data_IF_477387183632
#
_entry.id   IF_477387183632
#
_cell.length_a   1.000
_cell.length_b   1.000
_cell.length_c   1.000
_cell.angle_alpha   90.00
_cell.angle_beta   90.00
_cell.angle_gamma   90.00
#
_symmetry.space_group_name_H-M   'P 1'
#
loop_
_entity.id
_entity.type
_entity.pdbx_description
1 polymer ?
#
# COMPACT_ATOMS: atom_id res chain seq x y z
N UNK A 1 13.56 -0.25 -24.58
CA UNK A 1 14.72 -1.62 -25.16
C UNK A 1 16.43 -1.34 -24.13
N UNK A 2 15.74 -2.41 -23.04
CA UNK A 2 17.22 -2.39 -22.49
C UNK A 2 18.21 -2.32 -23.60
N UNK A 3 19.88 -1.63 -23.13
CA UNK A 3 21.29 -1.97 -23.87
C UNK A 3 21.55 -2.95 -23.47
N UNK A 4 21.98 -4.12 -24.50
CA UNK A 4 22.44 -5.32 -24.21
C UNK A 4 23.70 -5.18 -22.99
N UNK A 5 23.82 -6.13 -22.27
CA UNK A 5 24.70 -6.00 -21.65
C UNK A 5 25.81 -6.61 -21.59
N UNK A 6 27.09 -6.29 -21.64
CA UNK A 6 28.65 -7.12 -21.58
C UNK A 6 28.37 -8.33 -20.87
N UNK A 7 29.33 -9.61 -21.50
CA UNK A 7 29.68 -10.42 -20.95
C UNK A 7 30.21 -10.22 -19.36
N UNK A 8 30.96 -9.22 -19.71
CA UNK A 8 31.59 -8.65 -18.42
C UNK A 8 30.41 -8.42 -17.06
N UNK A 9 29.97 -7.65 -17.54
CA UNK A 9 28.35 -7.05 -16.37
C UNK A 9 27.82 -8.65 -16.44
N UNK A 10 27.56 -9.34 -16.92
CA UNK A 10 26.73 -10.76 -16.85
C UNK A 10 27.33 -11.77 -16.35
N UNK A 11 28.59 -11.90 -16.38
CA UNK A 11 29.65 -12.34 -14.85
C UNK A 11 29.64 -12.06 -13.76
N UNK A 12 29.42 -10.72 -13.42
CA UNK A 12 29.01 -9.44 -12.37
C UNK A 12 28.45 -10.04 -11.99
N UNK A 13 27.18 -10.40 -12.38
CA UNK A 13 25.64 -10.46 -11.97
C UNK A 13 25.29 -11.82 -11.66
N UNK A 14 26.00 -12.78 -12.39
CA UNK A 14 25.81 -13.89 -12.01
C UNK A 14 26.57 -14.72 -10.96
N UNK A 15 27.61 -13.68 -10.33
CA UNK A 15 28.42 -13.92 -8.82
C UNK A 15 27.43 -13.23 -7.42
N UNK A 16 26.40 -12.77 -7.83
CA UNK A 16 25.62 -12.34 -7.28
C UNK A 16 24.93 -13.23 -5.99
N UNK A 17 24.90 -13.30 -4.86
CA UNK A 17 24.28 -14.34 -4.17
C UNK A 17 22.93 -14.48 -4.73
N UNK A 18 22.19 -13.83 -5.14
CA UNK A 18 20.80 -13.96 -5.49
C UNK A 18 20.47 -14.07 -6.81
N UNK A 19 21.44 -14.57 -7.32
CA UNK A 19 21.59 -14.76 -9.19
C UNK A 19 21.04 -16.39 -9.35
N UNK A 20 20.66 -16.85 -8.50
CA UNK A 20 20.77 -18.26 -8.69
C UNK A 20 19.29 -18.97 -7.93
N UNK A 21 18.72 -19.96 -8.68
CA UNK A 21 17.65 -20.67 -7.78
C UNK A 21 17.99 -21.54 -7.22
N UNK A 22 18.72 -22.17 -7.43
CA UNK A 22 19.36 -23.41 -6.75
C UNK A 22 20.69 -23.69 -6.45
N UNK A 23 21.55 -24.53 -5.54
CA UNK A 23 23.15 -25.23 -6.08
C UNK A 23 23.21 -26.62 -5.65
N UNK A 24 23.90 -27.25 -6.13
CA UNK A 24 24.03 -28.77 -5.87
C UNK A 24 23.89 -28.89 -4.39
N UNK A 25 24.96 -28.63 -3.37
CA UNK A 25 25.46 -28.84 -2.43
C UNK A 25 24.44 -28.33 -1.53
N UNK A 26 23.85 -26.76 -1.90
CA UNK A 26 23.22 -26.11 -1.27
C UNK A 26 22.34 -26.59 -0.64
N UNK A 27 21.80 -26.67 1.44
CA UNK A 27 20.55 -27.09 1.90
C UNK A 27 19.80 -26.41 1.57
N UNK A 28 18.20 -26.93 0.75
CA UNK A 28 16.91 -25.87 0.89
C UNK A 28 16.33 -25.28 2.17
N UNK A 29 16.45 -26.32 3.17
CA UNK A 29 16.10 -25.98 4.12
C UNK A 29 16.70 -24.91 5.39
N UNK A 30 17.95 -24.65 4.77
CA UNK A 30 19.11 -23.80 5.97
C UNK A 30 18.29 -22.02 5.25
N UNK A 31 18.11 -21.84 6.97
CA UNK A 31 17.57 -20.58 7.50
C UNK A 31 18.59 -19.17 6.79
N UNK A 32 17.54 -18.18 6.47
CA UNK A 32 18.88 -17.40 5.78
C UNK A 32 19.82 -17.01 4.79
N UNK A 33 19.30 -18.24 3.96
CA UNK A 33 19.94 -18.46 2.36
C UNK A 33 19.55 -17.57 1.46
N UNK A 34 20.60 -17.31 0.44
CA UNK A 34 20.72 -16.21 -0.35
C UNK A 34 19.91 -17.19 -1.75
N UNK A 35 19.63 -18.15 -2.01
CA UNK A 35 19.47 -19.03 -2.93
C UNK A 35 17.44 -18.66 -2.90
N UNK A 36 17.11 -18.38 -4.53
CA UNK A 36 15.65 -18.41 -4.50
C UNK A 36 15.28 -19.66 -3.87
N UNK A 37 15.16 -20.87 -3.74
CA UNK A 37 14.81 -21.68 -3.28
C UNK A 37 14.91 -21.74 -1.67
N UNK A 38 15.83 -21.02 -0.93
CA UNK A 38 15.85 -20.88 0.32
C UNK A 38 15.01 -20.11 0.80
N UNK A 39 14.77 -18.44 0.41
CA UNK A 39 13.91 -17.31 0.45
C UNK A 39 12.56 -17.50 0.27
N UNK A 40 12.18 -18.76 -1.05
CA UNK A 40 11.07 -19.52 -1.17
C UNK A 40 10.21 -19.89 -0.12
N UNK A 41 11.48 -20.58 0.84
CA UNK A 41 10.94 -21.00 1.87
C UNK A 41 10.66 -20.61 3.71
N UNK A 42 11.33 -19.26 3.67
CA UNK A 42 10.66 -18.40 4.47
C UNK A 42 9.20 -18.32 4.16
N UNK A 43 8.19 -17.73 5.47
CA UNK A 43 7.13 -17.42 5.60
C UNK A 43 6.69 -16.44 4.78
N UNK A 44 7.31 -15.35 4.79
CA UNK A 44 7.42 -14.04 4.30
C UNK A 44 8.31 -13.28 3.26
N UNK A 45 8.20 -13.62 1.65
CA UNK A 45 9.21 -13.52 0.97
C UNK A 45 10.11 -12.04 1.51
N UNK A 46 11.04 -12.22 0.89
CA UNK A 46 12.10 -11.18 0.94
C UNK A 46 13.18 -10.74 -0.33
N UNK A 47 12.50 -10.09 -1.49
CA UNK A 47 13.60 -9.68 -2.51
C UNK A 47 14.65 -8.82 -2.35
N UNK A 48 16.39 -9.12 -2.57
CA UNK A 48 17.33 -8.23 -2.42
C UNK A 48 16.69 -7.21 -3.50
N UNK A 49 16.61 -6.30 -2.93
CA UNK A 49 16.54 -4.78 -3.78
C UNK A 49 17.22 -4.09 -3.63
N UNK A 50 17.98 -3.29 -4.82
CA UNK A 50 18.64 -1.81 -4.56
C UNK A 50 17.92 -1.23 -5.40
N UNK A 51 17.61 0.10 -4.79
CA UNK A 51 16.99 1.09 -5.77
C UNK A 51 18.33 2.11 -6.35
N UNK A 52 18.43 2.75 -7.20
CA UNK A 52 19.41 3.75 -7.50
C UNK A 52 19.01 4.77 -6.79
N UNK A 53 18.17 5.07 -6.02
CA UNK A 53 18.27 6.58 -4.79
C UNK A 53 17.81 6.07 -3.47
N UNK A 54 17.95 7.08 -2.52
CA UNK A 54 17.87 6.74 -1.09
C UNK A 54 16.72 7.98 -1.22
N UNK A 55 15.11 7.78 -0.41
CA UNK A 55 14.40 9.20 0.30
C UNK A 55 14.93 9.68 1.50
N UNK A 56 15.18 10.79 2.07
CA UNK A 56 15.40 12.03 3.16
C UNK A 56 14.49 12.19 4.10
N UNK A 57 14.46 12.69 4.88
CA UNK A 57 13.28 12.97 5.70
C UNK A 57 12.29 13.89 5.32
N UNK A 58 13.20 15.12 4.58
CA UNK A 58 12.29 16.12 4.20
C UNK A 58 12.13 15.86 2.84
N UNK A 59 12.08 14.89 1.72
CA UNK A 59 11.78 14.86 0.72
C UNK A 59 10.05 14.62 0.68
N UNK A 60 9.43 15.42 -0.17
CA UNK A 60 8.36 15.85 -0.46
C UNK A 60 7.64 14.58 -1.58
N UNK A 61 6.86 13.63 -0.89
CA UNK A 61 6.60 12.41 -1.63
C UNK A 61 4.66 12.66 -1.84
N UNK A 62 4.57 12.27 -2.95
CA UNK A 62 3.24 11.88 -3.94
C UNK A 62 2.96 10.44 -4.43
N UNK A 63 1.86 10.29 -3.60
CA UNK A 63 1.50 8.47 -3.88
C UNK A 63 0.39 8.63 -4.97
N UNK A 64 0.34 7.94 -6.27
CA UNK A 64 -1.06 7.63 -6.96
C UNK A 64 -1.06 6.18 -7.24
N UNK A 65 -2.13 5.56 -7.61
CA UNK A 65 -2.23 4.29 -8.27
C UNK A 65 -3.86 3.51 -7.49
N UNK A 66 -3.35 2.10 -7.20
CA UNK A 66 -4.21 1.29 -6.48
C UNK A 66 -4.16 1.54 -4.72
N UNK A 67 -5.39 0.91 -4.35
CA UNK A 67 -5.53 1.03 -3.28
C UNK A 67 -3.89 1.09 -2.04
N UNK A 68 -3.29 0.07 -2.56
CA UNK A 68 -1.99 -0.47 -2.11
C UNK A 68 -1.05 1.04 -2.06
N UNK A 69 -1.01 1.89 -2.46
CA UNK A 69 -0.13 3.10 -2.51
C UNK A 69 -0.85 3.53 -1.13
N UNK A 70 -2.07 3.49 -1.06
CA UNK A 70 -2.09 4.10 1.07
C UNK A 70 -1.49 3.38 1.61
N UNK A 71 -1.02 2.31 1.83
CA UNK A 71 -0.58 1.47 2.44
C UNK A 71 1.03 2.29 2.65
N UNK A 72 1.47 2.90 1.30
CA UNK A 72 2.89 3.20 1.49
C UNK A 72 2.91 4.75 2.02
N UNK A 73 1.63 5.30 1.88
CA UNK A 73 1.52 6.74 2.61
C UNK A 73 1.79 6.59 4.17
N UNK A 74 1.06 5.64 4.54
CA UNK A 74 0.46 5.57 6.10
C UNK A 74 2.44 4.99 6.64
N UNK A 75 2.88 4.29 5.93
CA UNK A 75 4.22 4.05 5.92
C UNK A 75 5.00 5.06 6.37
N UNK A 76 5.01 5.64 5.14
CA UNK A 76 6.86 7.22 5.11
C UNK A 76 5.41 8.34 5.84
N UNK A 77 4.47 8.29 6.45
CA UNK A 77 3.43 9.46 7.44
C UNK A 77 4.43 8.89 8.97
N UNK A 78 4.36 7.47 9.19
CA UNK A 78 5.11 6.81 10.27
C UNK A 78 6.50 7.53 10.15
N UNK A 79 6.65 7.55 9.08
CA UNK A 79 8.40 8.53 9.23
C UNK A 79 8.73 9.35 9.71
N UNK A 80 7.61 10.41 9.32
CA UNK A 80 7.12 12.02 9.56
C UNK A 80 7.62 12.24 8.04
N UNK A 81 7.66 11.61 6.94
CA UNK A 81 8.00 12.43 5.70
C UNK A 81 6.56 13.50 5.46
N UNK A 82 6.81 14.29 4.41
CA UNK A 82 5.75 14.44 4.16
C UNK A 82 4.92 14.03 2.64
N UNK A 83 3.92 13.74 2.53
CA UNK A 83 3.06 12.67 1.67
C UNK A 83 1.91 13.84 1.27
N UNK A 84 2.33 14.42 0.46
CA UNK A 84 1.68 15.53 -0.21
C UNK A 84 0.03 15.26 -0.84
N UNK A 85 -0.11 13.87 -1.00
CA UNK A 85 -1.15 13.12 -1.70
C UNK A 85 -2.48 12.59 -0.86
N UNK A 86 -1.97 12.78 0.79
CA UNK A 86 -2.64 12.84 1.81
C UNK A 86 -2.91 13.79 2.71
N UNK A 87 -4.03 14.03 2.36
CA UNK A 87 -4.40 15.66 2.95
C UNK A 87 -5.56 15.79 3.20
N UNK A 88 -6.07 16.87 4.16
CA UNK A 88 -7.08 17.16 5.38
C UNK A 88 -8.44 17.50 4.27
N UNK A 89 -8.29 18.40 3.17
CA UNK A 89 -9.42 18.51 2.30
C UNK A 89 -10.10 17.70 1.76
N UNK A 90 -9.78 16.73 1.68
CA UNK A 90 -10.79 15.24 1.37
C UNK A 90 -11.29 15.17 2.53
N UNK A 91 -11.43 15.55 4.09
CA UNK A 91 -12.21 15.18 5.36
C UNK A 91 -13.74 16.00 4.99
N UNK A 92 -13.13 17.04 4.21
CA UNK A 92 -14.94 17.53 3.66
C UNK A 92 -15.74 16.52 2.58
N UNK A 93 -14.68 15.32 2.13
CA UNK A 93 -16.04 14.39 1.26
C UNK A 93 -16.39 13.10 1.82
N UNK A 94 -17.64 13.60 1.71
CA UNK A 94 -18.38 11.88 2.49
C UNK A 94 -18.64 11.09 1.50
N UNK A 95 -17.60 9.77 1.92
CA UNK A 95 -17.59 8.76 0.99
C UNK A 95 -18.97 8.30 1.54
N UNK A 96 -19.05 7.25 0.36
CA UNK A 96 -20.36 6.10 0.79
C UNK A 96 -20.28 4.72 1.19
N UNK A 97 -21.00 4.59 2.26
CA UNK A 97 -20.84 3.63 2.83
C UNK A 97 -19.92 3.46 4.09
N UNK A 98 -19.42 4.43 4.42
CA UNK A 98 -18.87 4.31 6.02
C UNK A 98 -17.19 3.86 5.25
N UNK A 99 -16.87 3.63 3.76
CA UNK A 99 -15.23 3.67 4.11
C UNK A 99 -14.53 4.44 4.27
N UNK A 100 -13.55 4.14 4.69
CA UNK A 100 -12.33 4.87 5.10
C UNK A 100 -11.65 6.01 3.74
N UNK A 101 -11.95 7.31 3.84
CA UNK A 101 -11.41 7.82 3.02
C UNK A 101 -10.00 8.24 3.29
N UNK A 102 -9.07 7.41 3.16
CA UNK A 102 -7.82 7.07 3.13
C UNK A 102 -7.41 7.11 1.38
N UNK A 103 -6.86 8.45 1.18
CA UNK A 103 -6.39 8.94 0.21
C UNK A 103 -7.40 8.71 -1.37
N UNK A 104 -7.99 9.96 -1.74
CA UNK A 104 -8.96 9.66 -2.64
C UNK A 104 -8.37 9.20 -4.02
N UNK A 105 -6.86 8.78 -3.89
CA UNK A 105 -6.76 9.25 -5.52
C UNK A 105 -6.63 7.96 -6.15
N UNK A 106 -7.30 7.10 -6.01
CA UNK A 106 -7.02 5.45 -6.46
C UNK A 106 -7.76 5.55 -7.50
N UNK A 107 -6.29 5.53 -8.74
CA UNK A 107 -6.24 5.36 -10.07
C UNK A 107 -5.53 4.45 -10.63
N UNK A 108 -6.94 3.34 -10.65
CA UNK A 108 -6.09 1.92 -10.94
C UNK A 108 -5.35 1.51 -12.50
N UNK A 109 -5.86 2.06 -13.24
CA UNK A 109 -5.06 1.95 -14.63
C UNK A 109 -3.76 3.37 -14.96
N UNK A 110 -3.31 3.09 -16.11
CA UNK A 110 -2.30 4.24 -16.66
C UNK A 110 -3.20 5.06 -17.14
N UNK A 111 -4.39 5.04 -17.82
CA UNK A 111 -4.93 5.88 -18.54
C UNK A 111 -5.40 7.24 -17.57
N UNK A 112 -5.81 6.71 -16.33
CA UNK A 112 -6.53 7.29 -15.21
C UNK A 112 -5.52 7.88 -14.28
N UNK A 113 -4.19 7.21 -14.15
CA UNK A 113 -3.28 8.11 -13.91
C UNK A 113 -3.12 9.48 -14.67
N UNK A 114 -2.85 8.80 -15.94
CA UNK A 114 -2.29 10.31 -17.25
C UNK A 114 -2.90 11.35 -16.88
N UNK A 115 -4.75 10.70 -17.18
CA UNK A 115 -5.57 11.91 -17.15
C UNK A 115 -5.55 12.77 -15.64
N UNK A 116 -5.52 12.29 -14.88
CA UNK A 116 -5.26 13.08 -13.58
C UNK A 116 -4.25 14.20 -13.77
N UNK A 117 -2.74 13.58 -14.00
CA UNK A 117 -1.82 14.23 -13.72
C UNK A 117 -1.73 15.45 -15.18
N UNK A 118 -2.32 14.92 -16.17
CA UNK A 118 -2.43 15.78 -17.43
C UNK A 118 -3.40 16.94 -17.12
N UNK A 119 -4.69 16.65 -16.37
CA UNK A 119 -5.40 18.11 -16.21
C UNK A 119 -4.66 18.59 -14.72
N UNK A 120 -4.10 18.24 -13.89
CA UNK A 120 -3.64 19.14 -12.48
C UNK A 120 -2.42 19.96 -13.83
N UNK A 121 -1.57 19.67 -14.36
CA UNK A 121 0.06 19.95 -14.72
C UNK A 121 0.40 20.66 -15.74
N UNK A 122 -0.71 20.01 -17.01
CA UNK A 122 -0.89 20.99 -18.14
C UNK A 122 -1.76 21.87 -18.54
N UNK A 123 -1.19 22.97 -18.31
CA UNK A 123 -1.75 24.36 -18.29
C UNK A 123 -2.62 24.18 -20.04
N UNK A 124 -2.69 23.94 -20.85
CA UNK A 124 -3.73 23.52 -22.15
C UNK A 124 -4.45 22.46 -21.89
N UNK A 125 -4.73 21.25 -20.98
CA UNK A 125 -5.94 20.88 -20.69
C UNK A 125 -6.89 20.96 -19.78
N UNK A 126 -7.75 20.59 -19.98
CA UNK A 126 -9.11 20.58 -19.40
C UNK A 126 -9.66 19.18 -19.01
N UNK A 127 -10.43 19.67 -17.53
CA UNK A 127 -11.03 18.44 -17.44
C UNK A 127 -11.97 18.28 -18.32
N UNK A 128 -12.35 16.98 -18.63
CA UNK A 128 -14.23 17.00 -19.78
C UNK A 128 -14.89 16.83 -18.48
N UNK A 129 -15.67 18.01 -18.75
CA UNK A 129 -16.71 18.18 -17.53
C UNK A 129 -18.10 17.29 -18.14
N UNK A 130 -18.40 17.14 -19.22
CA UNK A 130 -19.44 16.42 -20.30
C UNK A 130 -18.84 14.82 -19.66
N UNK A 131 -17.65 14.16 -18.93
CA UNK A 131 -17.68 13.13 -18.60
C UNK A 131 -18.30 12.74 -16.93
N UNK A 132 -19.15 13.57 -16.62
CA UNK A 132 -19.82 13.67 -15.16
C UNK A 132 -20.93 13.05 -15.69
N UNK A 133 -21.74 12.36 -15.48
CA UNK A 133 -22.98 11.68 -15.41
C UNK A 133 -24.12 11.63 -14.57
N UNK A 134 -24.96 12.74 -14.99
CA UNK A 134 -26.11 12.38 -14.26
C UNK A 134 -26.72 11.10 -14.06
N UNK A 135 -27.58 11.08 -12.92
CA UNK A 135 -28.21 9.99 -12.42
C UNK A 135 -29.18 9.95 -12.06
N UNK A 136 -30.30 11.43 -12.86
CA UNK A 136 -31.35 11.46 -13.04
C UNK A 136 -31.71 12.47 -11.65
N UNK A 137 -32.81 12.94 -11.51
CA UNK A 137 -32.89 13.48 -10.04
C UNK A 137 -31.98 14.86 -10.16
N UNK A 138 -31.02 15.29 -10.44
CA UNK A 138 -30.25 16.46 -10.11
C UNK A 138 -29.27 15.98 -9.74
N UNK A 139 -29.06 14.50 -9.05
CA UNK A 139 -27.69 14.24 -8.74
C UNK A 139 -26.53 13.71 -10.03
N UNK A 140 -25.43 13.57 -9.44
CA UNK A 140 -24.19 13.41 -10.60
C UNK A 140 -23.38 12.84 -9.87
N UNK A 141 -22.17 11.56 -10.42
CA UNK A 141 -21.33 11.36 -10.63
C UNK A 141 -20.51 11.69 -11.32
N UNK A 142 -18.96 11.52 -10.61
CA UNK A 142 -17.97 11.41 -11.53
C UNK A 142 -17.28 9.86 -11.42
N UNK A 143 -16.93 9.30 -12.38
CA UNK A 143 -16.26 8.30 -12.76
C UNK A 143 -15.16 8.39 -13.03
N UNK A 144 -14.15 9.34 -12.82
CA UNK A 144 -13.02 9.09 -12.65
C UNK A 144 -12.05 9.60 -10.87
N UNK A 145 -13.67 9.05 -9.79
CA UNK A 145 -13.21 8.90 -8.69
C UNK A 145 -13.34 7.87 -8.19
N UNK A 146 -12.87 7.29 -7.63
CA UNK A 146 -12.54 6.26 -6.01
C UNK A 146 -11.66 6.51 -4.87
N UNK A 147 -12.00 6.16 -3.67
CA UNK A 147 -13.80 5.81 -3.70
C UNK A 147 -14.83 6.35 -3.68
N UNK A 148 -16.19 5.52 -4.31
CA UNK A 148 -17.33 6.14 -4.46
C UNK A 148 -17.50 7.48 -3.38
N UNK A 149 -17.98 8.34 -3.94
CA UNK A 149 -18.58 9.72 -2.93
C UNK A 149 -19.81 9.50 -3.30
N UNK A 150 -20.68 10.72 -1.39
CA UNK A 150 -22.23 10.51 -1.60
C UNK A 150 -22.19 11.47 -3.04
N UNK A 151 -23.31 10.74 -3.66
CA UNK A 151 -23.70 11.86 -4.99
C UNK A 151 -24.32 12.74 -4.45
N UNK A 152 -24.12 13.85 -5.13
CA UNK A 152 -24.18 15.60 -4.94
C UNK A 152 -24.49 16.22 -6.49
N UNK A 153 -25.18 17.74 -6.40
CA UNK A 153 -25.79 18.41 -7.43
C UNK A 153 -24.04 18.47 -8.08
N UNK A 154 -24.70 18.78 -9.96
CA UNK A 154 -23.30 19.32 -10.45
C UNK A 154 -22.33 20.18 -9.85
N UNK A 155 -22.61 21.10 -9.88
CA UNK A 155 -21.79 22.06 -9.29
C UNK A 155 -20.89 21.79 -7.94
N UNK A 156 -21.59 20.58 -6.80
CA UNK A 156 -20.74 20.07 -5.98
C UNK A 156 -19.70 19.19 -6.38
N UNK A 157 -19.85 18.56 -7.58
CA UNK A 157 -19.01 17.34 -8.13
C UNK A 157 -18.35 18.00 -8.30
N UNK A 158 -17.92 19.35 -9.34
CA UNK A 158 -17.24 19.92 -9.76
C UNK A 158 -16.28 20.46 -9.13
N UNK A 159 -16.62 21.11 -7.85
CA UNK A 159 -16.14 21.86 -6.79
C UNK A 159 -15.50 20.85 -6.14
N UNK A 160 -15.69 19.17 -5.97
CA UNK A 160 -14.99 18.04 -5.60
C UNK A 160 -13.92 17.63 -6.49
N UNK A 161 -14.27 17.98 -7.63
CA UNK A 161 -13.10 17.48 -8.46
C UNK A 161 -11.99 19.13 -8.69
N UNK A 162 -12.17 20.16 -8.61
CA UNK A 162 -11.05 21.13 -8.69
C UNK A 162 -10.64 20.84 -7.56
N UNK A 163 -10.88 20.59 -6.83
CA UNK A 163 -10.32 20.36 -4.67
C UNK A 163 -8.94 18.93 -5.19
N UNK A 164 -9.45 18.04 -5.79
CA UNK A 164 -8.72 16.82 -5.89
C UNK A 164 -7.63 17.16 -7.47
N UNK A 165 -7.96 18.23 -8.16
CA UNK A 165 -6.77 18.62 -9.21
C UNK A 165 -5.91 19.29 -8.59
N UNK A 166 -6.42 20.27 -7.81
CA UNK A 166 -5.30 21.44 -6.50
C UNK A 166 -4.90 20.51 -5.75
N UNK A 167 -5.03 19.20 -5.38
CA UNK A 167 -4.07 18.11 -4.70
C UNK A 167 -3.27 18.05 -5.28
N UNK A 168 -3.89 17.05 -6.47
CA UNK A 168 -2.81 16.51 -7.29
C UNK A 168 -1.86 17.23 -8.38
N UNK A 169 -2.20 18.57 -8.31
CA UNK A 169 -0.91 19.74 -8.88
C UNK A 169 0.07 19.79 -7.76
N UNK A 170 0.32 19.25 -6.61
CA UNK A 170 1.03 19.32 -5.40
C UNK A 170 1.92 18.19 -5.96
N UNK A 171 2.14 17.30 -7.04
CA UNK A 171 2.87 16.39 -7.19
C UNK A 171 3.87 16.95 -7.94
N UNK A 172 3.78 18.02 -8.40
CA UNK A 172 5.16 19.19 -9.03
C UNK A 172 6.18 19.51 -7.95
N UNK A 173 5.78 19.31 -7.03
CA UNK A 173 6.91 19.60 -5.46
C UNK A 173 7.06 18.44 -5.13
N UNK A 174 7.05 17.68 -5.40
CA UNK A 174 7.17 15.98 -4.87
C UNK A 174 8.31 15.62 -5.73
N UNK A 175 10.03 15.82 -4.80
CA UNK A 175 10.91 14.70 -4.89
C UNK A 175 10.47 13.27 -5.78
N UNK A 176 9.97 12.75 -4.92
CA UNK A 176 9.27 11.13 -4.97
C UNK A 176 8.05 11.02 -5.46
N UNK A 177 8.06 10.50 -6.30
CA UNK A 177 6.85 9.89 -7.39
C UNK A 177 6.32 8.19 -6.73
N UNK A 178 5.41 8.42 -6.27
CA UNK A 178 5.09 6.60 -6.29
C UNK A 178 3.88 6.57 -6.89
N UNK A 179 3.85 5.55 -8.37
CA UNK A 179 3.04 5.20 -8.62
C UNK A 179 2.76 3.74 -8.78
N UNK A 180 1.23 3.19 -8.03
CA UNK A 180 1.12 1.83 -7.95
C UNK A 180 -0.27 1.38 -9.39
N UNK A 181 0.26 0.83 -10.00
CA UNK A 181 -0.13 0.14 -11.42
C UNK A 181 -1.47 -0.82 -10.65
N UNK A 182 -2.75 -0.77 -11.01
CA UNK A 182 -3.80 -1.99 -10.74
C UNK A 182 -4.23 -2.72 -11.89
N UNK A 183 -4.49 -2.59 -12.44
CA UNK A 183 -5.43 -2.78 -13.77
C UNK A 183 -5.25 -2.55 -15.31
N UNK A 184 -5.96 -3.97 -16.25
CA UNK A 184 -5.46 -3.52 -17.85
C UNK A 184 -6.75 -3.18 -18.26
N UNK A 185 -8.16 -3.25 -17.77
CA UNK A 185 -9.31 -3.57 -17.86
C UNK A 185 -9.62 -1.94 -17.88
N UNK A 186 -10.48 -1.08 -18.81
CA UNK A 186 -10.45 0.24 -18.74
C UNK A 186 -11.63 0.43 -19.29
N UNK A 187 -12.90 1.54 -18.89
CA UNK A 187 -13.80 2.17 -19.66
C UNK A 187 -13.77 3.28 -20.47
N UNK A 188 -14.03 3.55 -21.40
CA UNK A 188 -14.17 4.55 -22.21
C UNK A 188 -15.39 5.26 -22.10
N UNK A 189 -15.34 6.32 -22.13
CA UNK A 189 -16.38 7.55 -22.87
C UNK A 189 -16.49 7.82 -24.05
N UNK A 190 -17.44 7.50 -24.93
CA UNK A 190 -17.21 7.49 -26.45
C UNK A 190 -17.98 9.15 -26.57
N UNK A 191 -18.84 9.44 -25.60
CA UNK A 191 -19.18 11.31 -25.47
C UNK A 191 -18.30 11.96 -25.22
N UNK A 192 -17.33 11.41 -23.87
CA UNK A 192 -16.51 12.53 -23.10
C UNK A 192 -15.33 12.72 -24.16
N UNK A 193 -14.91 11.17 -24.88
CA UNK A 193 -13.78 10.82 -25.62
C UNK A 193 -12.97 10.75 -24.96
N UNK A 194 -12.83 10.34 -23.52
CA UNK A 194 -12.17 9.98 -22.40
C UNK A 194 -12.11 8.73 -22.16
N UNK A 195 -10.86 7.62 -21.38
CA UNK A 195 -10.73 6.37 -20.29
C UNK A 195 -11.46 7.05 -18.79
N UNK A 196 -12.37 6.26 -18.55
CA UNK A 196 -12.79 6.39 -17.04
C UNK A 196 -11.72 5.52 -16.04
N UNK A 197 -12.24 6.28 -14.80
CA UNK A 197 -11.82 5.40 -13.70
C UNK A 197 -12.25 4.26 -12.89
N UNK A 198 -13.59 4.45 -12.72
CA UNK A 198 -14.43 3.42 -12.10
C UNK A 198 -15.90 3.71 -13.31
N UNK A 199 -16.50 2.31 -13.51
CA UNK A 199 -17.81 2.35 -14.04
C UNK A 199 -18.82 2.05 -12.70
N UNK A 200 -20.19 2.50 -12.85
CA UNK A 200 -20.39 1.90 -11.73
C UNK A 200 -21.99 1.39 -12.70
N UNK A 201 -23.47 0.56 -11.97
CA UNK A 201 -23.52 -0.56 -12.82
C UNK A 201 -24.87 0.52 -12.98
N UNK A 202 -25.31 1.75 -12.31
CA UNK A 202 -26.33 2.97 -12.75
C UNK A 202 -25.60 3.79 -13.91
N UNK A 203 -24.59 3.73 -14.35
CA UNK A 203 -24.07 4.81 -15.46
C UNK A 203 -24.73 3.87 -16.67
N UNK A 204 -24.40 2.11 -16.55
CA UNK A 204 -25.14 1.23 -17.72
C UNK A 204 -26.35 1.31 -18.06
N UNK A 205 -27.35 1.28 -16.83
CA UNK A 205 -28.68 1.80 -17.01
C UNK A 205 -29.19 2.75 -17.84
N UNK A 206 -28.15 3.86 -17.25
CA UNK A 206 -29.15 5.20 -17.74
C UNK A 206 -28.60 5.50 -18.94
N UNK A 207 -27.39 4.90 -19.48
CA UNK A 207 -26.55 5.40 -20.49
C UNK A 207 -25.60 4.01 -21.53
N UNK A 208 -26.72 3.20 -21.82
CA UNK A 208 -26.09 1.82 -21.82
C UNK A 208 -25.04 1.45 -23.30
N UNK A 209 -25.08 2.46 -24.15
CA UNK A 209 -24.69 2.99 -25.48
C UNK A 209 -23.32 4.04 -25.44
N UNK A 210 -23.25 4.33 -24.23
CA UNK A 210 -22.17 5.69 -23.78
C UNK A 210 -20.84 5.21 -23.81
N UNK A 211 -20.60 3.75 -23.30
CA UNK A 211 -19.32 2.97 -22.29
C UNK A 211 -18.89 2.02 -23.19
N UNK A 212 -17.83 2.33 -23.61
CA UNK A 212 -17.07 0.45 -24.20
C UNK A 212 -16.16 0.18 -23.18
N UNK A 213 -15.95 -0.86 -22.93
CA UNK A 213 -14.90 -1.50 -22.25
C UNK A 213 -13.94 -1.75 -23.39
N UNK A 214 -12.74 -1.24 -22.94
CA UNK A 214 -10.85 -1.50 -23.89
C UNK A 214 -10.22 -2.05 -22.78
N UNK A 215 -9.70 -3.36 -23.56
CA UNK A 215 -8.77 -4.21 -22.63
C UNK A 215 -6.85 -3.87 -23.47
N UNK A 216 -6.83 -3.26 -22.25
CA UNK A 216 -5.33 -2.22 -22.75
C UNK A 216 -4.31 -3.46 -23.53
N UNK A 217 -3.07 -3.17 -23.83
CA UNK A 217 -2.14 -3.63 -24.40
C UNK A 217 -0.86 -3.07 -24.23
N UNK A 218 0.08 -3.54 -24.38
CA UNK A 218 1.97 -2.99 -23.77
C UNK A 218 1.99 -1.74 -24.53
N UNK A 219 1.30 -1.46 -25.62
CA UNK A 219 2.37 -0.26 -26.01
C UNK A 219 1.07 0.81 -25.48
N UNK A 220 0.06 0.36 -25.15
CA UNK A 220 -0.85 2.02 -25.17
C UNK A 220 -0.51 1.43 -23.32
N UNK A 221 -0.20 0.98 -22.65
CA UNK A 221 0.37 1.09 -21.19
C UNK A 221 1.85 1.82 -21.03
N UNK A 222 2.75 1.39 -21.93
CA UNK A 222 3.84 1.87 -21.92
C UNK A 222 3.74 3.53 -22.59
N UNK A 223 3.17 3.51 -23.72
CA UNK A 223 2.86 4.96 -23.89
C UNK A 223 2.24 6.00 -23.07
N UNK A 224 1.16 5.65 -22.05
CA UNK A 224 0.55 6.59 -21.36
C UNK A 224 1.89 6.74 -19.83
N UNK A 225 2.86 6.27 -19.76
CA UNK A 225 3.96 6.09 -19.00
C UNK A 225 4.68 6.64 -19.27
N UNK A 226 4.84 7.21 -20.48
CA UNK A 226 6.25 7.90 -20.88
C UNK A 226 5.81 9.30 -21.06
N UNK A 227 4.06 9.51 -21.12
CA UNK A 227 3.50 10.46 -21.04
C UNK A 227 3.37 11.19 -19.68
N UNK A 228 2.65 10.12 -18.73
CA UNK A 228 3.71 10.59 -17.30
C UNK A 228 4.81 11.31 -16.96
N UNK A 229 6.09 10.59 -17.62
CA UNK A 229 7.18 10.50 -17.30
C UNK A 229 7.32 12.18 -18.08
N UNK A 230 7.04 12.33 -19.14
CA UNK A 230 7.20 13.62 -19.69
C UNK A 230 6.44 15.11 -18.79
N UNK A 231 4.82 14.72 -18.50
CA UNK A 231 4.43 15.67 -17.90
C UNK A 231 5.83 16.15 -16.27
N UNK A 232 6.31 14.96 -15.68
CA UNK A 232 6.75 14.82 -14.44
C UNK A 232 8.27 15.72 -14.99
N UNK A 233 8.51 15.22 -15.81
CA UNK A 233 10.14 15.88 -16.27
C UNK A 233 9.70 17.53 -16.91
N UNK A 234 8.87 18.04 -17.15
CA UNK A 234 8.52 19.39 -17.58
C UNK A 234 7.97 20.04 -16.68
N UNK A 235 7.19 19.92 -15.70
CA UNK A 235 6.51 20.42 -14.46
C UNK A 235 6.78 19.84 -13.34
N UNK A 236 7.23 18.88 -13.09
CA UNK A 236 7.78 18.17 -11.64
C UNK A 236 9.07 18.37 -11.36
N UNK A 237 9.53 17.92 -9.90
CA UNK A 237 10.33 18.43 -9.40
C UNK A 237 11.86 18.39 -10.36
N UNK A 238 12.68 18.78 -10.28
CA UNK A 238 14.10 18.57 -11.46
C UNK A 238 15.21 17.61 -11.11
N UNK A 239 14.85 17.37 -9.59
CA UNK A 239 15.42 15.77 -9.18
C UNK A 239 14.05 14.62 -8.75
N UNK A 240 13.05 14.82 -9.83
CA UNK A 240 11.93 13.57 -9.34
C UNK A 240 12.86 12.34 -9.76
N UNK A 241 12.32 11.30 -8.51
CA UNK A 241 12.30 9.79 -8.47
C UNK A 241 10.94 9.38 -8.54
N UNK A 242 11.27 8.33 -9.67
CA UNK A 242 9.69 7.49 -9.69
C UNK A 242 9.72 5.94 -9.20
N UNK A 243 9.21 5.80 -8.30
CA UNK A 243 9.36 4.56 -7.97
C UNK A 243 7.63 3.79 -8.36
N UNK A 244 7.94 3.03 -9.58
CA UNK A 244 6.71 2.33 -10.22
C UNK A 244 6.52 0.81 -9.41
N UNK A 245 5.06 0.50 -8.89
CA UNK A 245 4.67 -0.59 -8.31
C UNK A 245 3.49 -1.56 -9.17
N UNK A 246 3.43 -2.57 -9.50
CA UNK A 246 2.71 -3.51 -9.38
C UNK A 246 1.68 -4.17 -8.37
N UNK A 247 0.25 -3.19 -8.11
CA UNK A 247 -0.47 -3.81 -6.53
C UNK A 247 -1.01 -5.11 -6.91
N UNK A 248 -0.81 -6.02 -5.36
CA UNK A 248 -0.64 -7.22 -5.48
C UNK A 248 -2.21 -7.81 -5.33
N UNK A 249 -3.21 -6.74 -5.49
CA UNK A 249 -4.78 -6.78 -4.94
C UNK A 249 -5.21 -7.81 -6.02
N UNK A 250 -5.82 -8.37 -6.26
CA UNK A 250 -6.48 -8.99 -7.59
C UNK A 250 -7.61 -8.49 -8.10
N UNK A 251 -7.89 -8.52 -9.31
CA UNK A 251 -9.09 -7.83 -9.95
C UNK A 251 -10.27 -8.16 -9.06
N UNK A 252 -11.68 -7.61 -8.51
CA UNK A 252 -12.85 -8.14 -8.20
C UNK A 252 -13.42 -8.47 -9.14
N UNK A 253 -13.99 -7.90 -9.92
CA UNK A 253 -14.51 -8.77 -11.74
C UNK A 253 -13.74 -8.60 -12.62
N UNK A 254 -14.05 -9.00 -13.78
CA UNK A 254 -13.86 -8.94 -15.18
C UNK A 254 -14.97 -8.61 -15.73
N UNK A 255 -14.58 -7.54 -17.05
CA UNK A 255 -15.73 -7.46 -17.49
C UNK A 255 -15.57 -8.39 -19.14
N UNK A 256 -14.50 -8.70 -19.35
CA UNK A 256 -13.98 -9.64 -20.72
C UNK A 256 -14.45 -10.67 -20.81
N UNK A 257 -15.38 -11.59 -20.13
CA UNK A 257 -15.98 -12.41 -20.66
C UNK A 257 -15.09 -13.62 -20.31
N UNK A 258 -13.94 -13.18 -19.38
CA UNK A 258 -12.61 -14.44 -18.81
C UNK A 258 -12.72 -14.86 -17.85
N UNK A 259 -12.61 -16.01 -17.43
CA UNK A 259 -12.32 -16.63 -16.17
C UNK A 259 -12.02 -15.03 -15.47
N UNK A 260 -11.91 -14.50 -13.80
CA UNK A 260 -11.58 -13.24 -13.24
C UNK A 260 -9.75 -13.68 -12.71
N UNK A 261 -9.63 -15.27 -12.51
CA UNK A 261 -8.22 -15.26 -12.07
C UNK A 261 -7.12 -15.51 -13.11
N UNK A 262 -7.76 -15.86 -14.74
CA UNK A 262 -7.39 -16.12 -15.89
C UNK A 262 -6.76 -14.24 -16.22
N UNK A 263 -8.20 -13.66 -15.84
CA UNK A 263 -7.99 -12.12 -16.74
C UNK A 263 -6.91 -11.57 -15.67
N UNK A 264 -6.76 -11.63 -14.32
CA UNK A 264 -5.72 -11.25 -13.59
C UNK A 264 -4.43 -11.36 -13.49
N UNK A 265 -4.03 -12.83 -14.14
CA UNK A 265 -2.59 -13.42 -14.32
C UNK A 265 -2.48 -12.44 -15.16
N UNK A 266 -3.27 -12.25 -16.68
CA UNK A 266 -3.42 -11.26 -17.91
C UNK A 266 -2.80 -10.12 -17.42
N UNK A 267 -3.53 -9.43 -16.50
CA UNK A 267 -3.36 -7.86 -15.58
C UNK A 267 -2.43 -8.11 -14.96
N UNK A 268 -2.24 -8.49 -14.34
CA UNK A 268 -0.63 -8.40 -13.69
C UNK A 268 0.55 -8.38 -14.28
N UNK A 269 0.76 -9.89 -15.10
CA UNK A 269 2.14 -10.52 -15.96
C UNK A 269 2.22 -9.09 -17.11
N UNK A 270 1.22 -8.18 -17.75
CA UNK A 270 0.94 -7.14 -18.40
C UNK A 270 1.92 -6.04 -17.90
N UNK A 271 1.18 -5.71 -16.75
CA UNK A 271 1.44 -4.30 -15.98
C UNK A 271 3.09 -4.42 -15.57
N UNK A 272 3.30 -5.77 -14.97
CA UNK A 272 4.87 -5.89 -14.54
C UNK A 272 5.73 -5.82 -15.43
N UNK A 273 5.49 -6.75 -16.67
CA UNK A 273 6.52 -6.11 -18.01
C UNK A 273 6.59 -4.63 -18.32
N UNK A 274 5.60 -3.96 -18.42
CA UNK A 274 5.52 -2.59 -18.65
C UNK A 274 6.37 -1.95 -17.97
N UNK A 275 6.31 -1.94 -16.24
CA UNK A 275 6.86 -1.55 -15.21
C UNK A 275 8.25 -1.56 -15.51
N UNK A 276 8.36 -3.03 -15.58
CA UNK A 276 10.38 -3.56 -16.17
C UNK A 276 10.50 -2.68 -17.49
N UNK A 277 9.68 -2.60 -18.30
CA UNK A 277 10.73 -1.90 -19.46
C UNK A 277 10.61 0.02 -19.36
N UNK A 278 9.48 -0.11 -18.64
CA UNK A 278 9.95 2.20 -18.31
C UNK A 278 10.90 2.21 -17.26
N UNK A 279 10.99 1.36 -16.23
CA UNK A 279 12.23 1.31 -15.60
C UNK A 279 13.65 1.38 -15.56
N UNK A 280 13.68 0.18 -16.98
CA UNK A 280 14.75 -0.22 -17.75
C UNK A 280 15.56 1.44 -18.88
N UNK A 281 14.00 1.84 -18.87
CA UNK A 281 13.58 3.17 -19.97
C UNK A 281 14.57 4.09 -19.63
N UNK A 282 14.35 4.92 -17.75
CA UNK A 282 14.63 5.63 -17.36
C UNK A 282 15.20 5.96 -16.49
N UNK A 283 16.78 6.57 -15.95
CA UNK A 283 17.96 6.56 -14.66
C UNK A 283 16.70 6.46 -13.59
N UNK A 284 15.51 7.35 -13.16
CA UNK A 284 15.01 8.15 -12.67
C UNK A 284 13.99 7.21 -11.99
N UNK A 285 13.52 6.22 -12.68
CA UNK A 285 12.46 5.55 -12.98
C UNK A 285 13.13 4.10 -11.60
N UNK A 286 12.54 3.48 -10.87
CA UNK A 286 12.84 2.35 -9.65
C UNK A 286 11.60 1.39 -9.79
N UNK A 287 12.17 0.55 -9.96
CA UNK A 287 10.96 -0.77 -9.59
C UNK A 287 10.63 -1.52 -8.20
N UNK A 288 9.66 -1.50 -7.41
CA UNK A 288 9.42 -2.08 -6.69
C UNK A 288 8.72 -3.15 -7.06
N UNK A 289 9.50 -4.44 -6.50
CA UNK A 289 8.35 -5.49 -6.17
C UNK A 289 7.30 -6.07 -5.60
N UNK A 290 6.31 -5.20 -5.53
CA UNK A 290 5.51 -5.76 -4.17
C UNK A 290 4.32 -6.66 -4.77
N UNK A 291 4.23 -6.81 -5.94
CA UNK A 291 3.61 -8.04 -6.56
C UNK A 291 4.23 -9.61 -6.08
N UNK A 292 5.25 -9.65 -6.80
CA UNK A 292 6.62 -10.54 -6.12
C UNK A 292 6.92 -10.94 -4.85
N UNK A 293 6.23 -9.84 -3.91
CA UNK A 293 6.62 -10.19 -2.60
C UNK A 293 5.42 -11.03 -1.72
N UNK A 294 3.83 -10.32 -2.46
CA UNK A 294 2.90 -11.16 -1.92
C UNK A 294 2.78 -12.89 -2.67
N UNK A 295 2.98 -12.99 -3.89
CA UNK A 295 2.64 -14.13 -4.57
C UNK A 295 4.07 -14.83 -4.52
N UNK A 296 4.87 -15.16 -3.95
CA UNK A 296 5.78 -15.33 -3.41
C UNK A 296 5.73 -15.64 -1.69
N UNK A 297 5.12 -15.41 -1.32
CA UNK A 297 4.96 -15.50 0.04
C UNK A 297 3.95 -17.08 0.62
N UNK A 298 3.70 -17.48 1.56
CA UNK A 298 3.39 -18.46 2.07
C UNK A 298 1.43 -17.88 2.18
N UNK A 299 1.13 -18.66 1.16
CA UNK A 299 -0.44 -18.46 0.44
C UNK A 299 -1.31 -18.32 2.11
N UNK A 300 -1.25 -19.23 3.05
CA UNK A 300 -1.37 -19.46 3.92
C UNK A 300 -1.73 -18.19 5.54
N UNK A 301 -0.56 -17.28 5.14
CA UNK A 301 -0.05 -15.87 5.97
C UNK A 301 -0.34 -15.06 5.00
N UNK A 302 -0.78 -14.73 3.74
CA UNK A 302 -0.58 -14.33 3.05
C UNK A 302 -2.27 -13.06 2.80
N UNK A 303 -3.39 -13.90 2.68
CA UNK A 303 -4.73 -13.68 2.06
C UNK A 303 -5.60 -13.43 3.36
N UNK A 304 -6.17 -12.34 3.39
CA UNK A 304 -8.03 -12.86 4.29
C UNK A 304 -8.80 -13.97 3.41
N UNK A 305 -9.68 -14.20 4.32
CA UNK A 305 -10.71 -15.35 4.03
C UNK A 305 -11.14 -15.38 2.55
N UNK A 306 -11.44 -13.94 1.82
CA UNK A 306 -11.85 -13.61 0.39
C UNK A 306 -10.97 -14.20 -1.06
N UNK A 307 -9.55 -14.39 -0.36
CA UNK A 307 -8.28 -14.91 -0.93
C UNK A 307 -8.17 -13.35 -2.05
N UNK A 308 -8.29 -12.49 -1.43
CA UNK A 308 -8.24 -11.30 -2.46
C UNK A 308 -7.21 -9.56 -1.51
N UNK A 309 -8.18 -9.84 -0.53
CA UNK A 309 -7.21 -8.96 0.26
C UNK A 309 -5.84 -9.57 1.17
N UNK A 310 -4.97 -8.57 0.89
CA UNK A 310 -3.78 -9.41 2.03
C UNK A 310 -3.60 -8.76 3.20
N UNK A 311 -3.77 -9.86 4.05
CA UNK A 311 -3.61 -9.43 5.51
C UNK A 311 -2.70 -8.46 5.79
N UNK A 312 -3.12 -7.76 7.04
CA UNK A 312 -2.18 -6.76 7.83
C UNK A 312 -0.62 -6.82 8.25
N UNK A 313 -0.13 -8.35 8.22
CA UNK A 313 1.05 -8.78 8.64
C UNK A 313 1.92 -8.54 7.36
N UNK A 314 1.43 -9.25 6.28
CA UNK A 314 2.12 -8.65 4.82
C UNK A 314 2.26 -7.51 4.29
N UNK A 315 1.47 -6.76 4.39
CA UNK A 315 1.73 -5.29 4.16
C UNK A 315 2.30 -4.87 5.06
N UNK A 316 2.31 -4.89 6.37
CA UNK A 316 3.46 -4.61 7.38
C UNK A 316 5.47 -5.19 6.73
N UNK A 317 5.49 -6.24 6.32
CA UNK A 317 6.49 -7.10 5.87
C UNK A 317 6.81 -5.97 4.83
N UNK A 318 6.17 -5.77 3.40
CA UNK A 318 6.09 -4.98 2.43
C UNK A 318 6.54 -3.79 2.71
N UNK A 319 6.06 -3.24 3.30
CA UNK A 319 6.35 -1.32 4.14
C UNK A 319 7.56 -1.50 4.65
N UNK A 320 7.81 -2.37 5.69
CA UNK A 320 9.33 -2.58 6.11
C UNK A 320 9.93 -2.82 5.39
N UNK A 321 9.62 -3.39 4.51
CA UNK A 321 11.40 -3.81 2.91
C UNK A 321 11.46 -2.63 2.15
N UNK A 322 10.17 -1.66 1.68
CA UNK A 322 10.08 -0.49 0.99
C UNK A 322 10.97 0.65 2.04
N UNK A 323 10.68 0.65 3.11
CA UNK A 323 11.32 1.95 3.88
C UNK A 323 12.90 1.22 4.40
N UNK A 324 13.22 0.19 4.90
CA UNK A 324 14.86 -0.44 4.72
C UNK A 324 15.46 -0.09 3.64
N UNK A 325 14.88 -0.05 2.15
CA UNK A 325 15.55 -0.26 1.02
C UNK A 325 15.53 1.19 -0.01
N UNK A 326 14.51 1.92 0.59
CA UNK A 326 14.47 3.38 0.03
C UNK A 326 14.54 4.22 1.21
N UNK A 327 14.30 4.60 2.39
CA UNK A 327 14.61 5.15 3.50
C UNK A 327 15.91 5.51 3.56
N UNK A 328 16.80 6.90 3.76
CA UNK A 328 17.88 6.85 4.44
C UNK A 328 18.16 7.20 5.57
N UNK A 329 16.89 7.23 6.47
CA UNK A 329 17.09 7.90 7.98
C UNK A 329 17.29 6.00 8.37
N UNK A 330 17.37 5.72 9.88
CA UNK A 330 16.79 4.76 10.78
C UNK A 330 15.23 4.89 10.53
N UNK A 331 14.35 3.79 10.72
CA UNK A 331 12.70 3.80 10.56
C UNK A 331 12.32 4.76 11.58
N UNK A 332 11.69 5.55 11.93
CA UNK A 332 10.90 6.24 13.42
C UNK A 332 9.68 4.97 13.18
N UNK A 333 9.94 4.02 13.94
CA UNK A 333 9.38 2.88 14.50
C UNK A 333 8.79 3.21 15.40
N UNK A 334 7.56 3.41 15.57
CA UNK A 334 6.60 3.66 16.99
C UNK A 334 6.56 2.05 17.10
N UNK A 335 7.32 1.73 18.11
CA UNK A 335 6.71 0.31 18.78
C UNK A 335 5.41 0.48 19.18
N UNK A 336 4.89 -1.11 18.79
CA UNK A 336 3.31 -1.18 18.61
C UNK A 336 3.34 -2.68 20.19
N UNK A 337 2.32 -2.05 20.58
CA UNK A 337 2.13 -3.58 21.95
C UNK A 337 0.69 -3.10 22.11
N UNK A 338 -0.43 -3.97 21.94
CA UNK A 338 -1.36 -4.32 21.96
C UNK A 338 -1.80 -5.81 22.82
N UNK A 339 -3.18 -5.83 23.12
CA UNK A 339 -3.74 -6.83 23.68
C UNK A 339 -5.15 -6.83 23.07
N UNK A 340 -5.19 -8.43 23.53
CA UNK A 340 -6.95 -8.72 23.04
C UNK A 340 -7.09 -10.17 23.34
N UNK A 341 -8.10 -10.39 24.29
CA UNK A 341 -9.07 -9.41 24.63
C UNK A 341 -8.81 -8.42 25.63
N UNK A 342 -8.79 -6.64 25.49
CA UNK A 342 -8.61 -5.62 26.36
C UNK A 342 -9.65 -4.93 26.69
N UNK A 343 -10.44 -4.30 27.22
CA UNK A 343 -10.86 -5.04 28.67
C UNK A 343 -11.56 -6.80 28.42
N UNK A 344 -10.36 -7.33 29.21
CA UNK A 344 -11.06 -8.74 29.33
C UNK A 344 -12.66 -8.76 29.87
N UNK A 345 -13.30 -9.63 29.39
CA UNK A 345 -14.64 -10.07 29.91
C UNK A 345 -15.04 -10.25 31.38
N UNK A 346 -16.10 -9.81 32.12
CA UNK A 346 -16.05 -10.43 33.33
C UNK A 346 -15.93 -11.66 33.47
N UNK A 347 -15.32 -12.11 34.78
CA UNK A 347 -15.82 -13.82 34.87
C UNK A 347 -15.17 -14.30 36.03
N UNK A 348 -14.78 -15.07 36.67
CA UNK A 348 -14.82 -16.04 37.82
C UNK A 348 -13.49 -16.51 37.53
N UNK A 349 -12.35 -16.28 38.35
CA UNK A 349 -11.25 -17.17 38.38
C UNK A 349 -10.07 -15.82 37.21
N UNK A 350 -8.96 -16.06 37.31
CA UNK A 350 -7.62 -15.59 36.15
C UNK A 350 -8.40 -15.89 34.57
N UNK A 351 -8.35 -14.00 33.76
CA UNK A 351 -8.44 -14.49 32.21
C UNK A 351 -6.97 -14.43 31.65
N UNK A 352 -7.58 -14.48 30.67
CA UNK A 352 -6.68 -14.53 29.33
C UNK A 352 -6.72 -13.57 28.20
N UNK A 353 -5.30 -13.21 27.93
CA UNK A 353 -5.25 -11.47 26.86
C UNK A 353 -4.11 -12.18 26.25
N UNK A 354 -3.90 -12.37 24.74
CA UNK A 354 -2.66 -12.06 24.25
C UNK A 354 -2.21 -10.59 23.63
N UNK A 355 -0.93 -10.85 24.63
CA UNK A 355 -0.07 -9.51 24.05
C UNK A 355 0.70 -9.79 23.09
N UNK A 356 1.02 -8.84 22.11
CA UNK A 356 1.24 -8.71 20.54
C UNK A 356 1.97 -7.41 20.56
N UNK A 357 3.52 -7.39 19.80
CA UNK A 357 4.32 -6.80 19.93
C UNK A 357 5.45 -6.64 18.55
N UNK A 358 5.60 -5.60 18.20
CA UNK A 358 6.98 -5.17 17.86
C UNK A 358 7.71 -4.11 17.59
N UNK A 359 8.75 -3.83 18.25
CA UNK A 359 9.91 -2.95 17.67
C UNK A 359 10.63 -3.29 16.96
N UNK A 360 10.63 -2.30 15.65
CA UNK A 360 11.08 -2.86 14.65
C UNK A 360 12.83 -1.89 14.56
N UNK A 361 13.39 -1.54 15.65
CA UNK A 361 15.04 -1.14 15.33
C UNK A 361 15.94 -2.16 16.38
N UNK A 362 15.23 -3.60 17.16
CA UNK A 362 15.68 -3.16 18.14
C UNK A 362 15.58 -5.21 18.63
N UNK A 363 16.48 -5.62 17.68
CA UNK A 363 16.66 -7.10 18.66
C UNK A 363 16.47 -7.62 20.16
N UNK A 364 16.75 -7.30 20.87
CA UNK A 364 17.26 -7.08 22.17
C UNK A 364 15.82 -6.02 23.01
N UNK A 365 14.79 -6.03 22.24
CA UNK A 365 13.38 -5.53 22.82
C UNK A 365 13.02 -6.19 24.00
N UNK A 366 12.77 -5.96 24.89
CA UNK A 366 11.44 -6.69 26.36
C UNK A 366 10.64 -6.17 27.00
N UNK A 367 9.31 -7.05 26.55
CA UNK A 367 8.31 -6.70 27.62
C UNK A 367 8.39 -6.24 28.98
N UNK A 368 7.75 -5.69 29.89
CA UNK A 368 7.93 -5.80 31.06
C UNK A 368 6.32 -5.82 31.51
N UNK A 369 5.98 -6.90 32.33
CA UNK A 369 3.92 -6.59 33.04
C UNK A 369 4.46 -6.32 34.60
N UNK A 370 3.80 -5.22 34.81
CA UNK A 370 3.67 -4.70 36.18
C UNK A 370 1.78 -4.78 37.08
N UNK A 371 1.50 -4.38 38.58
CA UNK A 371 0.01 -4.62 38.77
C UNK A 371 -0.55 -5.53 38.94
N UNK A 372 -1.56 -5.78 39.54
CA UNK A 372 -2.30 -6.84 39.98
C UNK A 372 -1.50 -7.13 41.32
N UNK A 373 -0.99 -6.54 42.05
CA UNK A 373 0.28 -7.11 43.59
C UNK A 373 1.55 -7.62 42.64
N UNK A 374 1.59 -7.77 41.52
CA UNK A 374 3.38 -8.44 41.36
C UNK A 374 3.95 -7.27 41.23
N UNK A 375 5.39 -7.66 41.67
CA UNK A 375 6.68 -6.72 41.33
C UNK A 375 6.60 -6.84 39.67
N UNK A 376 7.40 -5.75 38.82
CA UNK A 376 7.58 -5.98 37.58
C UNK A 376 8.26 -6.86 37.14
N UNK A 377 8.29 -7.83 36.56
CA UNK A 377 8.63 -8.99 35.97
C UNK A 377 8.98 -9.06 34.36
N UNK A 378 9.71 -9.43 33.91
CA UNK A 378 10.11 -10.46 32.62
C UNK A 378 8.85 -10.74 31.69
N UNK A 379 8.52 -10.20 31.00
CA UNK A 379 7.01 -11.08 30.39
C UNK A 379 7.37 -11.53 29.05
N UNK A 380 8.23 -11.01 28.15
CA UNK A 380 9.02 -11.22 26.57
C UNK A 380 10.18 -10.63 26.41
N UNK A 381 10.49 -11.12 25.16
CA UNK A 381 11.66 -10.96 24.41
C UNK A 381 11.34 -11.15 22.98
N UNK A 382 12.76 -10.01 21.87
CA UNK A 382 13.02 -10.39 21.08
C UNK A 382 12.04 -8.90 19.98
N UNK A 383 12.42 -8.68 18.90
CA UNK A 383 11.67 -7.44 18.42
C UNK A 383 10.45 -7.57 17.94
N UNK A 384 9.47 -8.75 17.85
CA UNK A 384 8.25 -9.06 17.56
C UNK A 384 7.95 -10.36 18.22
N UNK A 385 6.75 -10.18 18.24
CA UNK A 385 6.03 -12.06 19.16
C UNK A 385 4.37 -11.52 19.36
N UNK A 386 4.01 -12.87 20.25
CA UNK A 386 2.78 -12.81 20.66
C UNK A 386 2.92 -13.60 21.82
N UNK A 387 2.53 -13.42 22.84
CA UNK A 387 2.47 -14.35 24.39
C UNK A 387 1.03 -14.16 24.81
N UNK A 388 0.82 -15.44 25.38
CA UNK A 388 -0.74 -15.21 26.06
C UNK A 388 -0.25 -15.00 27.73
N UNK A 389 -0.86 -14.26 28.23
CA UNK A 389 -1.01 -13.54 29.89
C UNK A 389 -2.33 -14.18 29.92
N UNK A 390 -2.65 -15.51 30.92
CA UNK A 390 -3.27 -16.16 31.47
C UNK A 390 -3.85 -15.62 32.83
N UNK A 391 -3.23 -14.62 33.46
CA UNK A 391 -3.19 -14.48 35.00
C UNK A 391 -3.76 -13.27 35.03
N UNK A 392 -4.59 -12.52 34.46
CA UNK A 392 -4.79 -10.79 34.44
C UNK A 392 -6.47 -11.22 35.88
N UNK A 393 -6.17 -10.96 37.16
CA UNK A 393 -7.40 -10.86 37.76
C UNK A 393 -8.56 -9.97 37.63
N UNK A 394 -9.45 -10.11 38.22
CA UNK A 394 -10.97 -8.98 38.23
C UNK A 394 -10.54 -8.26 39.03
N UNK A 395 -11.15 -7.07 38.29
CA UNK A 395 -11.12 -6.08 39.52
C UNK A 395 -9.54 -5.01 39.46
N UNK A 396 -8.04 -6.34 38.72
CA UNK A 396 -7.19 -5.37 38.47
C UNK A 396 -6.74 -5.10 37.39
N UNK A 397 -5.41 -4.22 37.74
CA UNK A 397 -5.00 -3.52 35.80
C UNK A 397 -3.69 -3.99 36.01
N UNK A 398 -3.08 -4.72 34.82
CA UNK A 398 -1.74 -4.95 34.59
C UNK A 398 -1.04 -3.59 33.46
N UNK A 399 -0.02 -3.14 33.79
CA UNK A 399 0.82 -2.53 33.12
C UNK A 399 1.93 -3.03 32.09
N UNK A 400 1.61 -3.46 30.52
CA UNK A 400 2.77 -3.87 29.92
C UNK A 400 3.55 -2.75 29.02
N UNK A 401 4.76 -2.56 29.36
CA UNK A 401 5.88 -1.98 28.79
C UNK A 401 6.41 -2.30 27.91
N UNK A 402 6.75 -1.76 27.12
CA UNK A 402 7.59 -2.33 25.68
C UNK A 402 8.85 -1.29 25.88
N UNK A 403 10.56 -1.94 26.27
CA UNK A 403 11.60 -1.40 26.04
C UNK A 403 12.84 -2.09 24.96
N UNK A 404 13.65 -0.82 24.61
CA UNK A 404 14.29 -1.21 23.37
C UNK A 404 15.40 -2.09 23.92
N UNK A 405 15.53 -2.56 25.32
CA UNK A 405 16.77 -3.72 25.61
C UNK A 405 16.04 -4.02 27.15
N UNK A 406 16.56 -5.29 27.32
CA UNK A 406 16.78 -6.05 28.70
C UNK A 406 16.88 -4.77 30.05
N UNK A 407 17.76 -3.72 29.89
CA UNK A 407 18.29 -2.82 31.02
C UNK A 407 17.14 -1.96 31.40
N UNK A 408 15.90 -1.77 30.55
CA UNK A 408 15.03 -0.76 30.68
C UNK A 408 15.27 0.33 30.43
N UNK A 409 16.27 1.15 29.51
CA UNK A 409 16.68 2.33 29.34
C UNK A 409 15.83 3.33 28.49
N UNK A 410 14.94 2.69 27.88
CA UNK A 410 14.08 3.24 26.82
C UNK A 410 12.45 2.79 26.41
N UNK A 411 11.26 3.19 27.42
CA UNK A 411 10.08 2.56 27.16
C UNK A 411 9.88 3.07 25.47
N UNK A 412 9.41 2.46 24.89
CA UNK A 412 8.99 2.80 23.35
C UNK A 412 7.19 2.50 23.24
N UNK A 413 6.66 1.87 24.04
CA UNK A 413 5.35 1.16 24.11
C UNK A 413 4.75 0.81 25.27
N UNK A 414 3.42 1.32 25.94
CA UNK A 414 2.77 0.59 27.14
C UNK A 414 1.32 0.60 26.59
N UNK A 415 0.54 -0.50 27.19
CA UNK A 415 -0.69 -0.67 27.41
C UNK A 415 -1.36 -1.27 28.65
N UNK A 416 -2.42 -0.66 28.89
CA UNK A 416 -3.16 -1.41 30.75
C UNK A 416 -4.05 -1.87 29.89
N UNK A 417 -3.97 -3.61 30.80
CA UNK A 417 -4.75 -4.59 30.42
C UNK A 417 -5.39 -4.97 31.65
N UNK A 418 -7.29 -4.48 31.51
CA UNK A 418 -7.96 -4.45 33.19
C UNK A 418 -8.98 -5.61 32.30
N UNK A 419 -9.33 -6.38 33.57
CA UNK A 419 -10.46 -6.71 33.54
C UNK A 419 -11.87 -6.23 34.65
N UNK A 420 -12.45 -5.96 34.30
CA UNK A 420 -13.65 -5.52 35.31
C UNK A 420 -14.69 -6.50 36.11
N UNK A 421 -14.71 -5.90 37.06
CA UNK A 421 -15.13 -7.21 38.08
C UNK A 421 -17.32 -7.67 37.49
N UNK A 422 -17.50 -8.53 37.68
CA UNK A 422 -18.35 -8.89 37.29
C UNK A 422 -20.08 -7.91 37.49
N UNK A 423 -20.18 -7.46 38.10
CA UNK A 423 -20.95 -6.05 39.15
C UNK A 423 -21.03 -4.58 38.20
N UNK A 424 -20.08 -4.97 36.86
CA UNK A 424 -19.32 -3.51 36.39
C UNK A 424 -20.48 -2.97 35.12
N UNK A 425 -21.25 -4.21 34.49
CA UNK A 425 -21.83 -4.35 33.06
C UNK A 425 -23.59 -3.06 33.46
N UNK A 426 -23.68 -2.60 34.35
CA UNK A 426 -25.26 -1.85 34.52
C UNK A 426 -24.92 -0.38 34.97
N UNK A 427 -24.88 0.46 34.47
CA UNK A 427 -24.79 1.39 34.70
C UNK A 427 -24.78 2.34 33.00
#
# INVERSE_FOLDING_TARGET
MLSPITPTQAKRNFVSPYSRWHQKDALPSELNGTLACQRLREPLFAPAISPGFKMQREDKIFAIGSCFARGVELALIGQKMDVLSKTAEFDSFPAMNGELALGFTNKYNTFSIYNELRWALDPAAEFPRQSLVDLGNGIFYDPHTNPALQLAGFEETIRRREIMQMVTRRISQCRVVIITLGLVEVWRDNIANVFINRLIPDMLRSYPDRYELHLTNFVENLSNLERLHGLLSQFGHEDVQIVVTVSPVPLQATFSGEDVVIANTYSKSLLRTVAQEWAAAHKNVHYFPSYEIVQNSDRSLTWEEDMRHVKGEIVRHIMGLFLRNYFSGLPVTSSKLYASPNPLPPGIGPGKTIISWSSHATPDAAIYVSGGGLEEALFAGGACGSKEASFIETGATYEFSLYTNRNRNTRVAQIYVTRPPVGSVIS
#
